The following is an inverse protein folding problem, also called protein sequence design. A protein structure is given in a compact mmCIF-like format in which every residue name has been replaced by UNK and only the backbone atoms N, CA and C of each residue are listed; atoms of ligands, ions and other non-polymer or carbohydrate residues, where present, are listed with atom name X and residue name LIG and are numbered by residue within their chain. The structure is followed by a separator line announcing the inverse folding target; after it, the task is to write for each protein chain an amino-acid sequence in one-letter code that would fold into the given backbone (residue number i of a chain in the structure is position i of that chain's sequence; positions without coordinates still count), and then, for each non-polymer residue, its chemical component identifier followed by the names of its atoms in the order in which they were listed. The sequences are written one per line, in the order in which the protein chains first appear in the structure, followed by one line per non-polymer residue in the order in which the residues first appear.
data_IF_588463463443
#
_entry.id   IF_588463463443
#
_cell.length_a   1.000
_cell.length_b   1.000
_cell.length_c   1.000
_cell.angle_alpha   90.00
_cell.angle_beta   90.00
_cell.angle_gamma   90.00
#
_symmetry.space_group_name_H-M   'P 1'
#
loop_
_entity.id
_entity.type
_entity.pdbx_description
1 polymer ?
#
# COMPACT_ATOMS: atom_id res chain seq x y z
N UNK A 1 -14.94 -12.31 -20.20
CA UNK A 1 -14.49 -13.27 -19.98
C UNK A 1 -14.04 -13.48 -18.84
N UNK A 2 -14.66 -14.05 -18.15
CA UNK A 2 -14.28 -14.03 -16.49
C UNK A 2 -12.58 -14.80 -16.75
N UNK A 3 -12.22 -14.01 -15.85
CA UNK A 3 -10.67 -14.01 -15.37
C UNK A 3 -10.13 -14.82 -14.16
N UNK A 4 -9.06 -15.49 -13.98
CA UNK A 4 -8.89 -15.63 -12.71
C UNK A 4 -8.23 -14.58 -11.50
N UNK A 5 -9.28 -14.40 -10.69
CA UNK A 5 -9.11 -13.96 -9.42
C UNK A 5 -7.92 -14.17 -8.35
N UNK A 6 -7.35 -13.70 -8.36
CA UNK A 6 -5.38 -14.20 -7.18
C UNK A 6 -5.48 -13.53 -6.23
N UNK A 7 -5.73 -14.31 -4.93
CA UNK A 7 -6.12 -13.84 -3.44
C UNK A 7 -4.55 -13.84 -2.80
N UNK A 8 -3.51 -14.52 -2.65
CA UNK A 8 -2.99 -14.64 -2.35
C UNK A 8 -1.52 -15.26 -3.00
N UNK A 9 -0.69 -15.48 -2.67
CA UNK A 9 0.94 -16.46 -2.71
C UNK A 9 1.35 -17.32 -1.43
N UNK A 10 1.57 -18.03 -2.08
CA UNK A 10 2.10 -19.22 -0.57
C UNK A 10 2.82 -20.56 -1.01
N UNK A 11 3.76 -20.96 -0.18
CA UNK A 11 4.66 -22.23 -0.84
C UNK A 11 3.78 -23.01 -1.40
N UNK A 12 4.14 -23.83 -2.70
CA UNK A 12 3.41 -25.35 -3.42
C UNK A 12 3.49 -26.43 -2.33
N UNK A 13 3.85 -26.05 -0.78
CA UNK A 13 2.99 -27.54 -0.38
C UNK A 13 1.68 -26.91 0.57
N UNK A 14 1.37 -25.38 0.10
CA UNK A 14 -0.58 -25.35 0.57
C UNK A 14 -1.25 -26.38 0.39
N UNK A 15 -2.33 -26.19 0.93
CA UNK A 15 -3.57 -26.60 0.38
C UNK A 15 -3.98 -26.91 -1.13
N UNK A 16 -4.30 -27.77 -2.08
CA UNK A 16 -4.89 -27.44 -3.32
C UNK A 16 -6.40 -26.71 -3.51
N UNK A 17 -7.24 -27.05 -1.98
CA UNK A 17 -8.32 -26.69 -1.86
C UNK A 17 -8.58 -26.25 -0.23
N UNK A 18 -9.66 -25.05 -0.57
CA UNK A 18 -9.83 -24.40 0.71
C UNK A 18 -11.81 -24.38 1.08
N UNK A 19 -12.04 -24.31 2.24
CA UNK A 19 -13.54 -24.36 2.30
C UNK A 19 -13.78 -23.21 2.74
N UNK A 20 -13.82 -22.45 1.51
CA UNK A 20 -14.57 -21.07 1.82
C UNK A 20 -14.68 -20.31 0.49
N UNK A 21 -15.67 -19.56 0.07
CA UNK A 21 -15.93 -19.50 -0.79
C UNK A 21 -15.57 -18.45 -1.20
N UNK A 22 -15.11 -18.05 -2.87
CA UNK A 22 -14.81 -17.31 -3.15
C UNK A 22 -15.71 -15.77 -4.00
N UNK A 23 -15.00 -15.05 -4.52
CA UNK A 23 -15.75 -14.14 -5.18
C UNK A 23 -17.14 -14.34 -6.11
N UNK A 24 -16.80 -15.36 -6.77
CA UNK A 24 -17.60 -15.45 -8.30
C UNK A 24 -18.87 -16.10 -7.74
N UNK A 25 -20.33 -15.52 -6.97
CA UNK A 25 -21.39 -16.55 -7.52
C UNK A 25 -21.87 -17.83 -8.44
N UNK A 26 -20.90 -17.70 -9.42
CA UNK A 26 -21.48 -18.78 -10.82
C UNK A 26 -20.34 -19.95 -10.25
N UNK A 27 -19.34 -19.69 -9.45
CA UNK A 27 -18.13 -20.76 -9.48
C UNK A 27 -17.05 -20.29 -8.11
N UNK A 28 -17.94 -20.39 -6.99
CA UNK A 28 -17.59 -19.92 -5.92
C UNK A 28 -16.25 -21.12 -4.93
N UNK A 29 -15.54 -21.53 -5.97
CA UNK A 29 -14.53 -22.29 -5.75
C UNK A 29 -13.62 -21.87 -5.46
N UNK A 30 -12.37 -21.59 -4.45
CA UNK A 30 -11.26 -21.42 -3.83
C UNK A 30 -10.29 -22.56 -4.50
N UNK A 31 -9.06 -22.04 -5.54
CA UNK A 31 -7.99 -23.82 -5.96
C UNK A 31 -6.73 -23.02 -5.48
N UNK A 32 -5.90 -23.98 -5.93
CA UNK A 32 -4.33 -23.63 -5.56
C UNK A 32 -3.69 -23.76 -7.66
N UNK A 33 -3.17 -22.91 -8.02
CA UNK A 33 -2.13 -23.20 -9.47
C UNK A 33 -0.99 -23.21 -8.61
N UNK A 34 0.25 -23.95 -8.88
CA UNK A 34 1.58 -24.06 -8.74
C UNK A 34 2.62 -23.83 -10.02
N UNK A 35 3.43 -23.26 -9.41
CA UNK A 35 4.88 -23.23 -10.46
C UNK A 35 5.99 -22.58 -9.38
N UNK A 36 6.85 -23.36 -9.92
CA UNK A 36 8.20 -22.78 -9.46
C UNK A 36 8.39 -22.79 -7.58
N UNK A 37 7.93 -23.78 -7.40
CA UNK A 37 7.83 -23.97 -5.56
C UNK A 37 6.64 -23.19 -4.76
N UNK A 38 6.23 -22.00 -5.91
CA UNK A 38 4.83 -21.59 -5.19
C UNK A 38 3.38 -21.76 -5.74
N UNK A 39 2.68 -21.21 -4.47
CA UNK A 39 1.26 -21.65 -4.79
C UNK A 39 0.48 -20.05 -5.14
N UNK A 40 -0.30 -19.90 -5.76
CA UNK A 40 -1.21 -18.91 -6.04
C UNK A 40 -2.58 -19.32 -6.37
N UNK A 41 -3.11 -18.92 -4.97
CA UNK A 41 -4.77 -19.31 -4.64
C UNK A 41 -5.39 -17.91 -5.20
N UNK A 42 -7.03 -18.92 -5.98
CA UNK A 42 -6.85 -18.60 -6.91
C UNK A 42 -8.65 -18.76 -6.94
N UNK A 43 -9.38 -18.16 -7.32
CA UNK A 43 -11.34 -18.50 -7.91
C UNK A 43 -11.20 -17.87 -9.32
N UNK A 44 -12.76 -17.92 -9.29
CA UNK A 44 -13.34 -17.55 -10.77
C UNK A 44 -13.70 -15.58 -10.62
N UNK A 45 -13.28 -14.78 -11.06
CA UNK A 45 -13.66 -13.52 -11.10
C UNK A 45 -15.05 -13.07 -11.62
N UNK A 46 -16.03 -12.74 -10.82
CA UNK A 46 -16.99 -11.89 -11.29
C UNK A 46 -16.88 -11.10 -12.14
N UNK A 47 -18.11 -10.85 -13.52
CA UNK A 47 -18.05 -10.08 -14.42
C UNK A 47 -18.00 -8.67 -13.84
N UNK A 48 -16.95 -7.96 -13.11
CA UNK A 48 -17.47 -6.67 -12.27
C UNK A 48 -16.12 -5.75 -12.66
N UNK A 49 -15.50 -4.49 -13.26
CA UNK A 49 -14.83 -3.53 -12.92
C UNK A 49 -14.35 -3.33 -12.05
N UNK A 50 -13.38 -3.77 -10.62
CA UNK A 50 -13.12 -3.70 -9.56
C UNK A 50 -12.54 -2.08 -9.49
N UNK A 51 -12.25 -1.63 -10.39
CA UNK A 51 -12.13 0.05 -10.26
C UNK A 51 -13.08 1.19 -10.58
N UNK A 52 -14.22 0.57 -10.60
CA UNK A 52 -15.20 1.05 -10.87
C UNK A 52 -16.76 0.75 -9.85
N UNK A 53 -16.23 0.28 -8.82
CA UNK A 53 -17.36 -0.52 -8.16
C UNK A 53 -17.48 1.04 -7.19
N UNK A 54 -19.29 0.62 -6.56
CA UNK A 54 -19.27 1.51 -5.59
C UNK A 54 -18.77 1.32 -4.52
N UNK A 55 -18.92 2.41 -3.56
CA UNK A 55 -18.59 2.13 -2.13
C UNK A 55 -19.15 0.70 -1.40
N UNK A 56 -20.51 0.31 -1.09
CA UNK A 56 -20.94 -0.45 -0.78
C UNK A 56 -20.32 -2.00 -1.46
N UNK A 57 -20.31 -2.10 -2.52
CA UNK A 57 -19.86 -3.07 -3.31
C UNK A 57 -18.49 -3.43 -2.74
N UNK A 58 -17.26 -2.20 -3.11
CA UNK A 58 -15.79 -2.55 -2.77
C UNK A 58 -15.86 -3.11 -1.56
N UNK A 59 -16.45 -2.46 -0.45
CA UNK A 59 -16.54 -3.16 1.22
C UNK A 59 -16.76 -4.58 0.75
N UNK A 60 -17.80 -4.96 0.29
CA UNK A 60 -18.53 -6.31 0.45
C UNK A 60 -16.93 -7.60 -0.26
N UNK A 61 -17.16 -7.04 -1.79
CA UNK A 61 -16.08 -7.66 -1.90
C UNK A 61 -15.06 -7.52 -1.33
N UNK A 62 -14.46 -6.45 -0.42
CA UNK A 62 -12.82 -6.70 0.28
C UNK A 62 -13.01 -7.73 1.47
N UNK A 63 -14.30 -7.69 1.82
CA UNK A 63 -14.60 -8.55 3.17
C UNK A 63 -14.30 -10.14 2.45
N UNK A 64 -15.22 -10.48 1.48
CA UNK A 64 -14.74 -11.79 0.54
C UNK A 64 -13.46 -12.37 0.18
N UNK A 65 -12.74 -11.10 -0.50
CA UNK A 65 -11.78 -11.47 -0.32
C UNK A 65 -10.64 -11.82 0.91
N UNK A 66 -10.79 -10.65 2.02
CA UNK A 66 -10.11 -10.82 3.67
C UNK A 66 -10.00 -12.55 3.70
N UNK A 67 -11.66 -12.91 4.08
CA UNK A 67 -11.93 -14.09 4.35
C UNK A 67 -11.74 -15.57 3.58
N UNK A 68 -11.24 -14.91 2.45
CA UNK A 68 -10.36 -16.21 1.79
C UNK A 68 -9.20 -16.18 2.14
N UNK A 69 -8.15 -15.09 2.21
CA UNK A 69 -6.62 -15.07 2.77
C UNK A 69 -6.77 -15.22 4.01
N UNK A 70 -7.58 -15.09 4.74
CA UNK A 70 -7.88 -15.28 6.42
C UNK A 70 -7.83 -17.03 6.80
N UNK A 71 -8.02 -17.67 5.39
CA UNK A 71 -9.08 -19.05 5.67
C UNK A 71 -7.47 -19.77 5.20
N UNK A 72 -7.08 -19.27 3.97
CA UNK A 72 -5.39 -19.62 3.93
C UNK A 72 -4.71 -19.71 4.74
N UNK A 73 -4.60 -18.37 5.62
CA UNK A 73 -3.44 -18.20 6.52
C UNK A 73 -3.35 -19.30 8.09
N UNK A 74 -4.56 -19.73 7.57
CA UNK A 74 -4.47 -20.82 9.49
C UNK A 74 -3.85 -22.48 9.15
N UNK A 75 -3.55 -22.15 7.62
CA UNK A 75 -2.95 -23.53 6.96
C UNK A 75 -1.50 -23.58 6.73
N UNK A 76 -1.45 -22.10 6.35
CA UNK A 76 0.19 -22.00 5.43
C UNK A 76 0.78 -20.46 5.68
N UNK A 77 1.33 -20.01 5.63
CA UNK A 77 2.53 -18.59 5.26
C UNK A 77 1.77 -18.05 3.65
N UNK A 78 1.55 -17.30 4.11
CA UNK A 78 0.89 -15.73 2.95
C UNK A 78 1.46 -15.06 2.68
N UNK A 79 1.67 -14.42 1.35
CA UNK A 79 1.36 -12.92 1.02
C UNK A 79 0.75 -12.53 0.09
N UNK A 80 -0.36 -11.67 0.69
CA UNK A 80 -1.53 -11.53 0.26
C UNK A 80 -1.24 -10.52 -1.06
N UNK A 81 -2.13 -10.84 -1.75
CA UNK A 81 -2.14 -10.56 -3.55
C UNK A 81 -3.60 -9.24 -3.55
N UNK A 82 -2.85 -7.90 -4.20
CA UNK A 82 -3.83 -6.37 -3.97
C UNK A 82 -5.07 -7.13 -4.12
N UNK A 83 -6.16 -6.62 -3.44
CA UNK A 83 -7.31 -6.19 -3.86
C UNK A 83 -7.70 -5.95 -5.42
N UNK A 84 -8.52 -6.91 -6.61
CA UNK A 84 -8.97 -6.74 -7.76
C UNK A 84 -8.07 -6.89 -8.63
N UNK A 85 -6.87 -7.77 -8.63
CA UNK A 85 -6.08 -8.93 -9.19
C UNK A 85 -6.95 -9.42 -9.88
N UNK A 86 -6.85 -9.45 -11.07
CA UNK A 86 -7.59 -10.60 -11.73
C UNK A 86 -6.50 -11.23 -13.02
N UNK A 87 -6.29 -11.79 -13.39
CA UNK A 87 -5.49 -12.70 -14.58
C UNK A 87 -6.26 -12.93 -15.76
N UNK A 88 -5.84 -13.43 -16.76
CA UNK A 88 -6.94 -13.89 -18.11
C UNK A 88 -6.97 -15.46 -17.90
N UNK A 89 -6.09 -16.22 -17.24
CA UNK A 89 -6.31 -17.62 -17.36
C UNK A 89 -4.96 -18.31 -16.56
N UNK A 90 -5.08 -19.08 -16.37
CA UNK A 90 -4.27 -20.29 -15.35
C UNK A 90 -2.69 -20.24 -15.44
N UNK A 91 -2.49 -20.17 -17.08
CA UNK A 91 -1.17 -20.07 -17.84
C UNK A 91 -0.96 -18.61 -17.27
N UNK A 92 -1.28 -17.32 -17.06
CA UNK A 92 -1.07 -15.91 -16.68
C UNK A 92 -0.61 -16.31 -15.18
N UNK A 93 -1.17 -16.84 -14.74
CA UNK A 93 -1.29 -17.09 -13.08
C UNK A 93 0.58 -18.45 -12.51
N UNK A 94 0.26 -19.57 -13.46
CA UNK A 94 1.77 -19.67 -13.67
C UNK A 94 3.09 -18.92 -13.93
N UNK A 95 2.72 -18.02 -14.91
CA UNK A 95 3.75 -16.94 -15.20
C UNK A 95 4.03 -15.94 -14.14
N UNK A 96 3.17 -15.59 -13.54
CA UNK A 96 3.12 -14.67 -12.15
C UNK A 96 4.16 -15.06 -11.09
N UNK A 97 4.31 -16.68 -10.83
CA UNK A 97 5.03 -17.68 -10.12
C UNK A 97 6.25 -17.36 -10.45
N UNK A 98 6.02 -18.11 -12.10
CA UNK A 98 7.82 -18.14 -12.20
C UNK A 98 8.34 -16.95 -12.31
N UNK A 99 8.04 -15.99 -12.94
CA UNK A 99 8.68 -14.42 -12.83
C UNK A 99 8.79 -13.31 -11.35
N UNK A 100 8.07 -13.96 -11.10
CA UNK A 100 7.61 -13.43 -9.55
C UNK A 100 8.61 -14.32 -8.28
N UNK A 101 9.23 -15.50 -8.65
CA UNK A 101 9.30 -16.09 -7.47
C UNK A 101 11.05 -15.89 -6.83
N UNK A 102 11.50 -15.14 -7.93
CA UNK A 102 12.97 -14.21 -7.28
C UNK A 102 12.86 -13.07 -5.63
N UNK A 103 11.05 -12.40 -5.77
CA UNK A 103 11.32 -11.83 -5.29
C UNK A 103 10.00 -12.15 -4.29
N UNK A 104 9.22 -13.17 -4.78
CA UNK A 104 7.92 -13.82 -3.61
C UNK A 104 8.45 -14.88 -3.01
N UNK A 105 9.56 -15.81 -3.38
CA UNK A 105 10.75 -16.83 -2.14
C UNK A 105 10.78 -16.17 -1.22
N UNK A 106 11.37 -15.27 -1.17
CA UNK A 106 12.46 -14.57 -0.34
C UNK A 106 11.51 -14.09 0.79
N UNK A 107 10.29 -13.35 0.58
CA UNK A 107 9.37 -12.90 1.03
C UNK A 107 8.42 -13.56 1.74
N UNK A 108 8.18 -14.18 1.27
CA UNK A 108 7.24 -15.52 1.53
C UNK A 108 8.13 -16.34 2.88
N UNK A 109 9.26 -16.47 2.63
CA UNK A 109 10.10 -17.58 3.83
C UNK A 109 9.96 -16.29 5.23
N UNK A 110 10.36 -14.79 4.99
CA UNK A 110 10.68 -14.09 6.11
C UNK A 110 9.00 -14.35 6.71
N UNK A 111 8.23 -13.97 6.32
CA UNK A 111 6.66 -13.74 7.01
C UNK A 111 6.55 -15.24 7.48
N UNK A 112 7.16 -16.53 7.32
CA UNK A 112 6.40 -17.81 7.46
C UNK A 112 6.30 -17.94 8.91
N UNK A 113 7.11 -16.84 9.88
CA UNK A 113 7.19 -16.99 11.47
C UNK A 113 6.96 -15.93 11.94
N UNK A 114 5.89 -15.15 11.58
CA UNK A 114 5.57 -13.78 11.81
C UNK A 114 4.15 -13.59 12.18
N UNK A 115 3.75 -12.91 12.67
CA UNK A 115 1.82 -12.53 12.71
C UNK A 115 2.00 -10.93 12.40
N UNK A 116 0.97 -10.40 12.02
CA UNK A 116 0.80 -8.94 11.66
C UNK A 116 -0.32 -8.82 13.20
N UNK A 117 -0.38 -8.17 13.71
CA UNK A 117 -1.54 -7.30 14.93
C UNK A 117 -1.49 -6.14 14.50
N UNK A 118 -2.73 -5.64 14.33
CA UNK A 118 -3.02 -4.11 14.33
C UNK A 118 -3.87 -3.57 15.90
N UNK A 119 -2.69 -2.60 16.09
CA UNK A 119 -2.71 -2.42 17.43
C UNK A 119 -3.78 -0.43 17.81
N UNK A 120 -4.30 -0.73 17.95
CA UNK A 120 -5.67 1.10 18.25
C UNK A 120 -5.10 1.61 19.48
N UNK A 121 -4.79 2.30 19.24
CA UNK A 121 -4.53 3.22 21.28
C UNK A 121 -5.94 4.15 21.13
N UNK A 122 -6.75 4.58 21.63
CA UNK A 122 -7.27 5.36 22.12
C UNK A 122 -7.53 5.98 23.14
N UNK A 123 -8.23 7.37 23.52
CA UNK A 123 -7.88 7.81 24.94
C UNK A 123 -9.66 8.46 25.16
N UNK A 124 -10.21 8.44 26.63
CA UNK A 124 -11.37 9.55 26.13
C UNK A 124 -11.91 10.98 26.09
N UNK A 125 -11.83 11.25 24.83
CA UNK A 125 -11.80 12.10 24.21
C UNK A 125 -12.12 13.78 24.97
N UNK A 126 -13.84 13.25 25.67
CA UNK A 126 -14.25 14.35 26.27
C UNK A 126 -13.87 14.37 27.85
N UNK A 127 -12.60 13.30 28.46
CA UNK A 127 -12.12 13.56 29.42
C UNK A 127 -10.90 14.30 29.55
N UNK A 128 -10.25 14.51 28.26
CA UNK A 128 -8.93 15.20 27.74
C UNK A 128 -9.47 16.57 27.05
N UNK A 129 -10.42 17.00 26.90
CA UNK A 129 -10.92 17.79 26.17
C UNK A 129 -11.51 19.11 27.76
N UNK A 130 -12.06 18.15 29.17
CA UNK A 130 -12.07 18.67 30.07
C UNK A 130 -11.02 18.91 30.88
N UNK A 131 -9.45 18.57 30.86
CA UNK A 131 -8.30 18.63 31.49
C UNK A 131 -7.97 19.91 30.76
N UNK A 132 -7.93 20.17 28.96
CA UNK A 132 -7.77 21.02 28.71
C UNK A 132 -8.25 23.02 29.01
N UNK A 133 -9.78 22.39 28.88
CA UNK A 133 -10.63 23.50 28.93
C UNK A 133 -10.28 23.58 30.25
N UNK A 134 -9.51 23.00 31.41
CA UNK A 134 -9.13 23.59 32.56
C UNK A 134 -7.63 24.47 32.83
N UNK A 135 -6.56 23.89 31.69
CA UNK A 135 -5.60 24.57 31.24
C UNK A 135 -5.51 26.38 31.57
N UNK A 136 -4.64 26.93 32.11
CA UNK A 136 -5.25 28.50 32.88
C UNK A 136 -4.91 29.49 31.72
N UNK A 137 -4.44 29.13 30.49
CA UNK A 137 -4.31 29.87 29.26
C UNK A 137 -5.95 29.52 28.21
N UNK A 138 -5.98 28.19 27.86
CA UNK A 138 -7.51 27.79 27.28
C UNK A 138 -9.02 28.58 28.16
N UNK A 139 -8.38 28.60 29.88
CA UNK A 139 -9.66 29.43 30.56
C UNK A 139 -9.72 31.18 30.66
N UNK A 140 -8.27 31.07 30.25
CA UNK A 140 -8.83 32.44 30.17
C UNK A 140 -9.21 32.88 28.39
N UNK A 141 -8.57 32.58 27.68
CA UNK A 141 -8.92 33.35 26.38
C UNK A 141 -10.83 32.35 25.96
N UNK A 142 -11.30 31.30 26.81
CA UNK A 142 -12.50 31.13 26.82
C UNK A 142 -13.54 32.22 27.59
N UNK A 143 -12.81 32.90 28.79
CA UNK A 143 -13.51 34.03 29.42
C UNK A 143 -13.35 35.44 28.36
N UNK A 144 -12.35 35.61 27.75
CA UNK A 144 -12.39 36.47 26.92
C UNK A 144 -13.17 36.57 25.60
N UNK A 145 -13.05 35.37 25.37
CA UNK A 145 -14.12 34.97 24.31
C UNK A 145 -15.81 35.12 24.28
N UNK A 146 -15.56 34.79 25.77
CA UNK A 146 -17.15 35.20 25.84
C UNK A 146 -17.66 36.56 26.57
N UNK A 147 -17.05 37.38 27.01
CA UNK A 147 -17.22 38.66 27.14
C UNK A 147 -17.50 39.47 25.99
N UNK A 148 -17.19 38.93 24.66
CA UNK A 148 -16.81 39.81 23.36
C UNK A 148 -18.25 39.71 22.83
N UNK A 149 -18.54 40.92 22.25
CA UNK A 149 -19.42 41.27 21.49
C UNK A 149 -19.69 40.12 20.26
N UNK A 150 -20.98 39.74 19.70
CA UNK A 150 -20.97 38.48 18.89
C UNK A 150 -19.99 38.69 17.38
N UNK A 151 -20.07 40.16 17.02
CA UNK A 151 -19.25 40.60 15.97
C UNK A 151 -17.79 40.25 15.80
N UNK A 152 -17.49 40.51 17.04
CA UNK A 152 -15.73 40.64 17.34
C UNK A 152 -15.11 38.83 18.20
N UNK A 153 -16.27 38.38 18.38
CA UNK A 153 -15.46 36.81 18.89
C UNK A 153 -15.48 35.94 17.84
N UNK A 154 -15.68 36.11 16.57
CA UNK A 154 -14.91 35.30 15.58
C UNK A 154 -13.61 35.08 15.80
N UNK A 155 -12.73 36.03 16.04
CA UNK A 155 -11.41 35.50 15.84
C UNK A 155 -11.09 35.12 17.53
N UNK A 156 -11.76 35.48 18.25
CA UNK A 156 -11.22 34.72 19.81
C UNK A 156 -11.69 33.52 19.35
N UNK A 157 -13.16 33.00 19.38
CA UNK A 157 -13.11 31.51 18.93
C UNK A 157 -12.20 30.80 17.73
N UNK A 158 -11.78 31.33 16.81
CA UNK A 158 -10.79 30.35 15.70
C UNK A 158 -9.26 30.29 16.84
N UNK A 159 -8.91 31.61 17.67
CA UNK A 159 -7.56 31.42 18.27
C UNK A 159 -7.86 30.00 19.38
N UNK A 160 -9.17 29.82 20.16
CA UNK A 160 -9.64 28.72 20.86
C UNK A 160 -9.33 27.72 20.62
N UNK A 161 -9.98 27.85 19.29
CA UNK A 161 -10.16 26.36 18.88
C UNK A 161 -8.76 26.23 18.12
N UNK A 162 -8.07 27.05 17.33
CA UNK A 162 -6.47 26.65 17.42
C UNK A 162 -6.00 26.04 18.68
N UNK A 163 -6.04 26.69 20.13
CA UNK A 163 -5.49 26.60 21.53
C UNK A 163 -5.57 25.32 21.38
N UNK A 164 -6.78 24.68 21.71
CA UNK A 164 -7.28 23.17 22.28
C UNK A 164 -6.90 22.35 21.02
N UNK A 165 -6.74 22.37 20.02
CA UNK A 165 -6.26 21.71 19.14
C UNK A 165 -4.72 21.16 18.96
N UNK A 166 -3.93 22.12 19.23
CA UNK A 166 -2.62 21.99 19.40
C UNK A 166 -2.60 21.21 20.76
N UNK A 167 -2.93 21.76 21.99
CA UNK A 167 -3.09 21.12 23.25
C UNK A 167 -3.56 19.48 23.27
N UNK A 168 -4.37 19.09 22.13
CA UNK A 168 -4.75 17.83 21.70
C UNK A 168 -3.44 17.14 21.35
N UNK A 169 -2.99 17.87 20.18
CA UNK A 169 -1.90 17.61 19.19
C UNK A 169 -0.93 16.82 19.79
N UNK A 170 -0.03 17.84 21.15
CA UNK A 170 0.65 18.01 21.96
C UNK A 170 0.72 16.86 22.75
N UNK A 171 -0.46 16.28 23.09
CA UNK A 171 -1.06 15.44 24.27
C UNK A 171 -0.68 14.13 23.41
N UNK A 172 -1.06 14.12 22.08
CA UNK A 172 -1.08 12.91 21.37
C UNK A 172 0.19 12.27 21.01
N UNK A 173 1.06 13.27 21.43
CA UNK A 173 2.31 13.14 20.54
C UNK A 173 3.98 13.09 21.31
N UNK A 174 3.07 13.40 22.57
CA UNK A 174 3.52 12.72 23.70
C UNK A 174 3.61 11.42 23.94
N UNK A 175 2.11 10.93 23.73
CA UNK A 175 1.57 9.23 24.39
C UNK A 175 2.17 8.58 23.60
N UNK A 176 2.12 8.74 22.18
CA UNK A 176 2.67 8.06 20.94
C UNK A 176 4.19 8.41 20.76
N UNK A 177 4.88 8.96 21.22
CA UNK A 177 6.20 8.93 21.21
C UNK A 177 6.61 7.82 22.70
N UNK A 178 6.00 7.78 23.31
CA UNK A 178 6.07 6.67 24.29
C UNK A 178 5.40 5.45 24.26
N UNK A 179 4.72 5.49 23.88
CA UNK A 179 4.10 4.16 22.69
C UNK A 179 4.99 3.22 22.14
N UNK A 180 5.60 4.31 20.81
CA UNK A 180 6.58 3.98 20.26
C UNK A 180 7.23 3.54 20.30
N UNK A 181 8.25 4.30 21.02
CA UNK A 181 9.55 3.67 22.16
C UNK A 181 8.92 2.53 22.64
N UNK A 182 8.11 2.11 23.37
CA UNK A 182 7.70 0.98 24.46
C UNK A 182 8.03 -0.11 23.19
N UNK A 183 7.07 -0.23 22.03
CA UNK A 183 7.03 -1.20 21.52
C UNK A 183 7.56 -1.62 20.46
N UNK A 184 8.83 -0.48 19.78
CA UNK A 184 9.83 -0.90 18.95
C UNK A 184 11.19 -1.95 19.08
N UNK A 185 11.09 -2.78 20.36
CA UNK A 185 12.04 -3.49 21.14
C UNK A 185 11.52 -4.99 20.52
N UNK A 186 10.16 -4.81 20.93
CA UNK A 186 9.20 -6.06 20.82
C UNK A 186 8.78 -6.78 19.76
N UNK A 187 8.85 -5.39 18.86
CA UNK A 187 8.39 -6.29 17.34
C UNK A 187 9.60 -6.29 16.16
N UNK A 188 9.37 -7.16 15.38
CA UNK A 188 9.98 -7.21 14.42
C UNK A 188 10.32 -6.01 13.31
N UNK A 189 9.15 -5.65 12.89
CA UNK A 189 9.07 -4.30 11.92
C UNK A 189 7.31 -3.72 13.01
N UNK A 190 7.53 -2.51 12.48
CA UNK A 190 6.33 -1.33 12.63
C UNK A 190 5.97 -0.40 11.99
N UNK A 191 4.42 -0.18 11.30
CA UNK A 191 4.11 0.58 10.77
C UNK A 191 3.55 1.71 11.31
N UNK A 192 3.66 2.68 11.35
CA UNK A 192 2.78 3.75 12.12
C UNK A 192 1.64 4.81 11.26
N UNK A 193 0.50 4.23 11.50
CA UNK A 193 -0.72 4.43 10.14
C UNK A 193 -1.34 5.91 10.44
N UNK A 194 -1.53 6.33 9.51
CA UNK A 194 -2.51 7.40 9.85
C UNK A 194 -3.89 7.28 10.51
N UNK A 195 -4.05 8.61 11.71
CA UNK A 195 -5.30 8.19 12.59
C UNK A 195 -6.26 8.67 11.72
N UNK A 196 -7.75 8.13 12.15
CA UNK A 196 -8.75 8.29 11.81
C UNK A 196 -9.90 9.41 12.59
N UNK A 197 -9.45 9.55 13.43
CA UNK A 197 -10.03 10.77 14.25
C UNK A 197 -9.37 11.51 15.06
N UNK A 198 -9.79 12.08 16.26
CA UNK A 198 -9.14 12.77 17.25
C UNK A 198 -9.54 11.69 18.62
N UNK A 199 -10.45 11.09 18.96
CA UNK A 199 -10.50 9.57 19.82
C UNK A 199 -8.95 9.01 19.46
N UNK A 200 -8.28 8.60 18.75
CA UNK A 200 -7.52 7.72 18.60
C UNK A 200 -5.90 8.57 19.10
N UNK A 201 -4.67 7.75 19.56
CA UNK A 201 -4.00 7.89 20.36
C UNK A 201 -3.06 7.97 18.92
N UNK A 202 -2.86 6.56 18.26
CA UNK A 202 -1.83 5.31 17.78
C UNK A 202 -2.81 4.49 17.10
N UNK A 203 -2.18 4.52 15.84
CA UNK A 203 -3.20 3.20 15.21
C UNK A 203 -1.71 2.32 14.60
N UNK A 204 -1.08 0.90 14.80
CA UNK A 204 -0.07 0.82 14.38
C UNK A 204 -0.18 -1.29 13.97
N UNK A 205 0.20 -0.92 12.90
CA UNK A 205 0.89 -2.34 12.15
C UNK A 205 1.81 -3.32 13.20
N UNK A 206 2.14 -3.68 13.69
CA UNK A 206 2.86 -4.37 14.38
C UNK A 206 3.46 -5.38 13.59
N UNK A 207 4.78 -6.32 13.05
CA UNK A 207 4.81 -7.54 12.81
C UNK A 207 6.01 -8.09 13.57
N UNK A 208 5.40 -9.00 14.53
CA UNK A 208 5.45 -9.77 15.42
C UNK A 208 6.09 -11.19 14.76
N UNK A 209 7.13 -11.25 15.76
CA UNK A 209 7.82 -13.12 15.72
C UNK A 209 6.42 -13.65 16.23
N UNK A 210 6.30 -15.30 15.80
CA UNK A 210 4.87 -16.07 16.26
C UNK A 210 5.56 -16.10 18.11
N UNK A 211 6.58 -16.38 18.36
CA UNK A 211 7.17 -16.92 19.46
C UNK A 211 7.41 -15.65 20.53
N UNK A 212 6.99 -14.30 19.64
CA UNK A 212 7.14 -13.24 20.81
C UNK A 212 6.03 -12.34 20.80
N UNK A 213 4.53 -12.86 20.74
CA UNK A 213 3.82 -12.80 21.28
C UNK A 213 3.64 -12.38 22.46
N UNK A 214 3.89 -13.35 23.46
CA UNK A 214 4.03 -13.21 25.18
C UNK A 214 4.65 -11.62 25.37
N UNK A 215 5.71 -11.65 24.80
CA UNK A 215 6.39 -10.82 25.01
C UNK A 215 5.79 -9.39 24.76
N UNK A 216 5.45 -9.47 23.98
CA UNK A 216 4.09 -8.23 22.99
C UNK A 216 3.62 -8.10 24.27
N UNK A 217 2.26 -9.24 24.80
CA UNK A 217 1.13 -8.82 25.51
C UNK A 217 2.13 -8.49 26.41
N UNK A 218 3.12 -8.85 27.44
CA UNK A 218 3.73 -8.49 28.69
C UNK A 218 4.08 -6.75 28.29
N UNK A 219 4.81 -6.36 27.57
CA UNK A 219 5.03 -5.43 27.28
C UNK A 219 3.85 -4.53 27.31
N UNK A 220 2.93 -4.39 26.70
CA UNK A 220 1.81 -4.05 26.71
C UNK A 220 0.81 -3.84 28.04
N UNK A 221 0.77 -5.03 28.51
CA UNK A 221 0.29 -4.79 29.87
C UNK A 221 0.87 -3.62 31.06
N UNK A 222 2.29 -3.97 30.84
CA UNK A 222 3.45 -2.57 31.45
C UNK A 222 2.87 -1.16 31.06
N UNK A 223 3.04 -1.29 29.87
CA UNK A 223 2.61 0.29 29.49
C UNK A 223 1.15 0.87 29.94
N UNK A 224 0.40 0.12 29.59
CA UNK A 224 -0.90 0.14 30.44
C UNK A 224 -1.10 1.07 31.76
N UNK A 225 -0.19 -0.30 32.57
CA UNK A 225 0.03 0.61 33.83
C UNK A 225 1.13 1.66 33.85
N UNK A 226 1.96 1.94 33.25
CA UNK A 226 2.69 3.06 32.82
C UNK A 226 2.00 4.65 32.75
N UNK A 227 1.17 4.12 32.03
CA UNK A 227 0.00 5.44 31.69
C UNK A 227 -0.83 5.74 32.04
N UNK A 228 -1.52 4.76 33.51
CA UNK A 228 -2.09 4.57 34.54
C UNK A 228 -3.56 4.46 33.49
N UNK A 229 -3.58 3.31 33.16
CA UNK A 229 -4.96 2.62 32.49
C UNK A 229 -5.53 3.85 31.79
N UNK A 230 -5.23 4.89 31.27
CA UNK A 230 -6.51 6.20 30.96
C UNK A 230 -6.48 5.85 29.69
N UNK A 231 -5.87 4.85 28.95
CA UNK A 231 -5.71 4.11 27.35
C UNK A 231 -6.65 3.31 27.09
N UNK A 232 -6.90 3.09 25.89
CA UNK A 232 -7.82 1.96 25.70
C UNK A 232 -6.70 1.09 24.18
N UNK A 233 -6.35 0.20 24.47
CA UNK A 233 -5.14 -0.79 23.82
C UNK A 233 -6.40 -1.79 23.30
N UNK A 234 -6.85 -1.64 21.61
CA UNK A 234 -7.10 -3.20 20.91
C UNK A 234 -6.58 -3.61 20.10
N UNK A 235 -6.58 -4.80 20.31
CA UNK A 235 -5.12 -5.34 19.36
C UNK A 235 -6.45 -6.58 18.20
N UNK A 236 -6.37 -6.28 17.49
CA UNK A 236 -6.41 -6.89 16.36
C UNK A 236 -5.89 -8.00 15.32
N UNK A 237 -5.83 -9.30 15.20
CA UNK A 237 -5.22 -9.90 14.42
C UNK A 237 -5.24 -11.97 14.86
N UNK A 238 -4.47 -12.43 14.30
CA UNK A 238 -3.48 -12.31 13.59
C UNK A 238 -4.02 -12.05 12.17
N UNK A 239 -3.51 -11.11 11.39
CA UNK A 239 -3.91 -10.32 10.38
C UNK A 239 -2.85 -10.53 9.16
N UNK A 240 -3.56 -10.86 7.59
CA UNK A 240 -2.32 -11.02 6.64
C UNK A 240 -1.75 -9.48 6.82
N UNK A 241 -0.35 -9.57 5.95
CA UNK A 241 0.44 -8.43 5.93
C UNK A 241 0.48 -7.42 5.43
N UNK A 242 -0.83 -6.89 4.99
CA UNK A 242 -0.97 -6.00 3.66
C UNK A 242 0.06 -4.40 4.04
N UNK A 243 0.26 -4.26 5.46
CA UNK A 243 1.11 -3.19 5.81
C UNK A 243 2.28 -3.31 5.77
N UNK A 244 3.13 -4.61 5.56
CA UNK A 244 4.52 -5.25 5.26
C UNK A 244 4.79 -5.65 3.76
N UNK A 245 3.79 -7.04 3.81
CA UNK A 245 4.05 -6.97 2.16
C UNK A 245 2.31 -7.29 1.26
N UNK A 246 2.23 -6.49 0.31
CA UNK A 246 1.00 -6.31 -0.65
C UNK A 246 2.13 -6.82 -1.88
N UNK A 247 1.83 -8.19 -3.11
CA UNK A 247 1.87 -8.31 -4.17
C UNK A 247 0.93 -7.98 -4.85
N UNK A 248 1.97 -7.19 -6.08
CA UNK A 248 1.40 -5.98 -6.50
C UNK A 248 1.96 -6.42 -8.33
N UNK A 249 0.57 -6.67 -8.96
CA UNK A 249 0.15 -7.92 -10.25
C UNK A 249 0.26 -6.55 -11.46
N UNK A 250 1.16 -6.23 -12.28
CA UNK A 250 0.50 -5.49 -13.61
C UNK A 250 0.64 -6.35 -14.82
N UNK A 251 -0.13 -6.30 -16.11
CA UNK A 251 -0.30 -6.59 -17.51
C UNK A 251 0.01 -5.36 -18.05
N UNK A 252 1.49 -5.58 -18.32
CA UNK A 252 1.53 -4.48 -19.10
C UNK A 252 0.92 -4.19 -20.79
N UNK A 253 0.66 -3.63 -21.27
CA UNK A 253 -0.48 -3.14 -22.44
C UNK A 253 0.79 -2.99 -23.60
N UNK A 254 0.57 -3.90 -24.72
CA UNK A 254 1.15 -3.54 -26.12
C UNK A 254 1.07 -2.49 -26.56
N UNK A 255 -0.48 -1.97 -26.86
CA UNK A 255 -0.85 -0.84 -27.24
C UNK A 255 0.21 0.51 -26.66
N UNK A 256 0.23 0.49 -25.36
CA UNK A 256 1.09 1.27 -24.92
C UNK A 256 2.64 1.52 -24.94
N UNK A 257 2.97 0.25 -24.74
CA UNK A 257 4.67 0.05 -24.99
C UNK A 257 5.22 0.62 -26.37
N UNK A 258 4.28 -0.21 -27.65
CA UNK A 258 4.41 -0.17 -29.19
C UNK A 258 3.97 1.70 -29.40
N UNK A 259 3.60 2.41 -28.49
CA UNK A 259 3.12 3.62 -29.03
C UNK A 259 4.53 4.55 -28.06
N UNK A 260 4.64 4.01 -27.06
CA UNK A 260 5.74 5.02 -26.61
C UNK A 260 6.94 4.72 -26.99
N UNK A 261 7.59 3.39 -27.70
CA UNK A 261 8.68 3.26 -28.73
C UNK A 261 8.75 3.98 -29.56
N UNK A 262 7.49 4.02 -30.46
CA UNK A 262 7.29 4.89 -31.56
C UNK A 262 7.38 6.06 -31.11
N UNK A 263 6.78 6.73 -30.21
CA UNK A 263 7.12 8.09 -30.20
C UNK A 263 8.51 8.53 -29.71
N UNK A 264 9.48 7.37 -29.06
CA UNK A 264 11.11 7.56 -29.06
C UNK A 264 11.66 7.19 -29.94
N UNK A 265 11.47 6.71 -31.37
CA UNK A 265 11.79 6.24 -32.61
C UNK A 265 12.71 4.92 -32.29
N UNK A 266 11.91 4.08 -31.31
CA UNK A 266 12.60 2.88 -30.56
C UNK A 266 12.68 1.81 -31.78
N UNK A 267 13.04 0.90 -31.81
CA UNK A 267 13.37 -0.94 -32.47
C UNK A 267 12.38 -1.77 -31.66
N UNK A 268 12.17 -2.41 -32.09
CA UNK A 268 11.39 -3.47 -30.99
C UNK A 268 12.41 -4.15 -30.04
N UNK A 269 13.59 -3.94 -30.07
CA UNK A 269 14.18 -3.67 -28.80
C UNK A 269 15.21 -2.35 -28.60
N UNK A 270 15.03 -2.80 -27.17
CA UNK A 270 16.52 -0.92 -26.51
C UNK A 270 16.81 -1.83 -25.06
N UNK A 271 17.93 -0.78 -25.45
CA UNK A 271 19.11 -1.06 -23.45
C UNK A 271 18.21 -0.13 -22.65
N UNK A 272 18.30 0.12 -21.71
CA UNK A 272 18.13 1.16 -20.72
C UNK A 272 19.20 2.34 -20.84
N UNK A 273 20.38 2.04 -21.14
CA UNK A 273 20.63 3.53 -21.59
C UNK A 273 20.37 4.00 -23.02
N UNK A 274 20.13 3.13 -24.19
CA UNK A 274 19.65 3.69 -25.31
C UNK A 274 18.41 4.91 -25.03
N UNK A 275 17.62 4.24 -24.45
CA UNK A 275 16.38 4.63 -24.07
C UNK A 275 16.43 5.92 -23.58
N UNK A 276 17.32 6.13 -22.31
CA UNK A 276 17.93 7.28 -21.31
C UNK A 276 18.45 8.28 -22.37
N UNK A 277 19.58 8.00 -23.83
CA UNK A 277 20.04 8.48 -24.66
C UNK A 277 19.14 9.24 -25.39
N UNK A 278 18.41 8.63 -25.82
CA UNK A 278 17.13 9.01 -27.25
C UNK A 278 16.40 9.84 -26.87
N UNK A 279 16.20 9.91 -25.31
CA UNK A 279 15.08 10.84 -24.81
C UNK A 279 15.94 11.84 -24.37
N UNK A 280 16.86 11.90 -24.12
CA UNK A 280 17.46 13.11 -24.17
C UNK A 280 18.16 13.78 -25.20
N UNK A 281 18.44 13.04 -26.00
CA UNK A 281 18.58 13.51 -27.66
C UNK A 281 17.44 14.42 -28.06
N UNK A 282 15.96 13.76 -27.74
CA UNK A 282 15.54 14.16 -28.24
C UNK A 282 14.13 15.29 -27.75
N UNK A 283 14.62 16.00 -26.20
CA UNK A 283 14.40 16.60 -25.54
C UNK A 283 15.68 18.17 -25.66
N UNK A 284 16.58 17.69 -26.36
CA UNK A 284 17.50 19.14 -26.45
C UNK A 284 17.34 19.65 -27.81
N UNK A 285 16.46 18.89 -29.16
CA UNK A 285 16.07 19.21 -29.54
C UNK A 285 14.66 19.85 -30.04
N UNK A 286 13.94 20.14 -28.92
CA UNK A 286 12.81 19.91 -29.15
C UNK A 286 12.39 20.88 -27.42
N UNK A 287 13.30 21.83 -26.74
CA UNK A 287 13.70 22.46 -25.99
C UNK A 287 12.89 23.84 -26.78
N UNK A 288 12.19 24.30 -25.25
CA UNK A 288 11.18 25.65 -25.90
C UNK A 288 12.00 26.89 -26.33
N UNK A 289 13.58 26.61 -25.86
CA UNK A 289 14.05 28.09 -26.52
C UNK A 289 14.35 28.62 -27.86
N UNK A 290 14.01 27.37 -28.90
CA UNK A 290 14.14 27.73 -29.98
C UNK A 290 12.49 27.67 -30.65
N UNK A 291 12.72 29.29 -30.66
CA UNK A 291 11.39 29.97 -31.44
C UNK A 291 10.71 29.23 -32.32
N UNK A 292 9.48 28.40 -32.19
CA UNK A 292 8.28 28.05 -32.92
C UNK A 292 7.08 27.19 -31.95
N UNK A 293 5.84 27.84 -31.83
CA UNK A 293 4.66 27.70 -30.91
C UNK A 293 4.94 27.20 -29.90
N UNK A 294 4.95 27.80 -28.62
CA UNK A 294 5.19 27.92 -26.78
C UNK A 294 3.89 26.57 -26.42
N UNK A 295 2.60 26.70 -27.48
CA UNK A 295 1.75 25.74 -26.89
C UNK A 295 2.10 24.23 -27.68
N UNK A 296 2.24 23.99 -29.01
CA UNK A 296 2.89 22.42 -29.77
C UNK A 296 3.76 22.24 -28.98
N UNK A 297 5.09 23.04 -28.56
CA UNK A 297 6.49 22.96 -27.77
C UNK A 297 5.81 21.99 -26.82
N UNK A 298 5.12 22.64 -25.75
CA UNK A 298 5.02 21.56 -24.38
C UNK A 298 4.05 20.73 -25.01
N UNK A 299 3.40 20.36 -25.45
CA UNK A 299 2.60 18.84 -25.58
C UNK A 299 3.44 18.21 -26.44
N UNK A 300 4.21 18.10 -27.09
CA UNK A 300 5.53 17.55 -27.85
C UNK A 300 6.32 16.90 -26.27
N UNK A 301 7.11 17.88 -25.63
CA UNK A 301 7.82 17.46 -24.72
C UNK A 301 6.76 16.75 -23.71
N UNK A 302 6.13 16.81 -23.38
CA UNK A 302 5.08 16.06 -22.29
C UNK A 302 4.95 14.71 -23.05
N UNK A 303 4.56 14.75 -23.80
CA UNK A 303 4.66 13.46 -24.97
C UNK A 303 5.26 12.26 -24.60
N UNK A 304 6.73 12.87 -25.22
CA UNK A 304 8.43 12.32 -24.89
C UNK A 304 8.59 12.31 -23.61
N UNK A 305 8.55 13.01 -22.86
CA UNK A 305 8.21 12.77 -21.07
C UNK A 305 7.35 11.30 -20.71
N UNK A 306 6.55 11.02 -21.33
CA UNK A 306 5.26 10.23 -20.74
C UNK A 306 5.78 9.11 -21.47
N UNK A 307 6.51 8.97 -22.56
CA UNK A 307 6.69 7.55 -23.54
C UNK A 307 7.94 7.13 -22.73
N UNK A 308 8.99 7.98 -22.61
CA UNK A 308 10.06 7.82 -21.48
C UNK A 308 10.12 7.27 -20.24
N UNK A 309 8.81 7.47 -19.60
CA UNK A 309 8.80 7.25 -18.22
C UNK A 309 7.75 5.98 -18.36
N UNK A 310 7.06 5.66 -19.20
CA UNK A 310 6.59 4.39 -19.70
C UNK A 310 7.40 3.18 -19.99
N UNK A 311 8.34 3.49 -21.06
CA UNK A 311 9.47 2.31 -21.61
C UNK A 311 10.76 2.16 -20.03
N UNK A 312 10.94 3.37 -19.51
CA UNK A 312 11.84 3.00 -18.72
C UNK A 312 10.89 2.69 -16.49
N UNK A 313 9.79 2.76 -16.62
CA UNK A 313 9.34 1.86 -15.91
C UNK A 313 8.85 0.34 -16.12
N UNK A 314 8.75 0.12 -17.96
CA UNK A 314 8.74 -1.58 -18.03
C UNK A 314 9.79 -1.99 -17.90
N UNK A 315 11.06 -1.29 -18.72
CA UNK A 315 12.78 -1.71 -17.92
C UNK A 315 12.69 -2.10 -16.19
N UNK A 316 12.81 -1.38 -15.91
CA UNK A 316 12.93 -1.20 -14.62
C UNK A 316 12.33 -2.42 -13.92
N UNK A 317 11.09 -2.62 -13.61
CA UNK A 317 10.09 -3.39 -12.99
C UNK A 317 10.49 -4.65 -13.67
N UNK A 318 10.80 -4.98 -15.11
CA UNK A 318 11.31 -6.22 -15.43
C UNK A 318 12.69 -6.61 -14.85
N UNK A 319 13.98 -5.26 -14.53
CA UNK A 319 14.91 -5.74 -13.90
C UNK A 319 14.87 -6.62 -12.32
N UNK A 320 13.59 -5.34 -11.35
CA UNK A 320 13.48 -5.82 -10.62
C UNK A 320 13.02 -7.24 -10.31
N UNK A 321 12.57 -8.09 -10.92
CA UNK A 321 12.05 -9.36 -11.04
C UNK A 321 12.97 -10.55 -10.84
N UNK A 322 14.38 -10.16 -11.78
CA UNK A 322 15.69 -10.88 -12.10
C UNK A 322 16.40 -10.43 -11.43
N UNK A 323 16.40 -9.93 -10.20
CA UNK A 323 17.39 -9.63 -9.56
C UNK A 323 18.98 -8.88 -10.81
N UNK A 324 20.03 -9.15 -10.05
CA UNK A 324 21.32 -8.62 -10.49
C UNK A 324 21.65 -9.28 -12.06
N UNK A 325 20.75 -10.77 -12.42
CA UNK A 325 21.19 -11.08 -13.38
C UNK A 325 20.49 -11.15 -14.68
N UNK A 326 19.62 -10.11 -15.04
CA UNK A 326 19.43 -9.85 -16.27
C UNK A 326 21.31 -9.18 -17.57
N UNK A 327 21.89 -10.12 -17.88
CA UNK A 327 22.68 -9.41 -18.41
C UNK A 327 22.37 -7.83 -18.66
N UNK A 328 22.89 -6.60 -18.75
CA UNK A 328 22.63 -5.34 -19.14
C UNK A 328 22.78 -5.17 -20.45
N UNK A 329 23.14 -6.25 -21.41
CA UNK A 329 23.38 -6.37 -22.50
C UNK A 329 22.38 -6.58 -23.72
N UNK A 330 21.12 -7.68 -22.97
CA UNK A 330 20.24 -8.35 -24.13
C UNK A 330 19.32 -7.27 -24.31
N UNK A 331 19.07 -6.11 -23.83
CA UNK A 331 17.86 -5.11 -24.27
C UNK A 331 16.35 -5.85 -23.84
N UNK A 332 15.76 -4.84 -23.55
CA UNK A 332 14.06 -4.97 -23.45
C UNK A 332 13.38 -4.91 -24.17
N UNK A 333 12.60 -5.98 -24.89
CA UNK A 333 12.18 -6.93 -25.64
C UNK A 333 10.65 -5.66 -26.08
N UNK A 334 10.30 -5.10 -26.55
CA UNK A 334 8.77 -4.63 -27.09
C UNK A 334 7.86 -5.23 -28.15
N UNK A 335 8.11 -6.28 -28.42
CA UNK A 335 7.12 -7.09 -29.28
C UNK A 335 6.13 -7.52 -28.21
N UNK A 336 4.81 -7.50 -29.48
CA UNK A 336 3.24 -8.14 -29.15
C UNK A 336 3.79 -9.65 -27.70
N UNK A 337 4.58 -10.22 -28.71
CA UNK A 337 4.25 -11.88 -27.72
C UNK A 337 4.66 -11.16 -26.47
N UNK A 338 6.06 -10.68 -26.11
CA UNK A 338 7.16 -10.47 -25.46
C UNK A 338 6.39 -9.38 -24.53
N UNK A 339 5.24 -8.87 -24.43
CA UNK A 339 4.50 -7.64 -23.72
C UNK A 339 3.42 -8.07 -22.95
N UNK A 340 2.05 -8.84 -24.03
CA UNK A 340 1.58 -9.60 -23.46
C UNK A 340 1.51 -10.75 -22.88
N UNK A 341 2.93 -11.85 -22.60
CA UNK A 341 3.34 -12.43 -22.07
C UNK A 341 4.03 -12.00 -20.56
N UNK A 342 4.22 -10.85 -20.18
CA UNK A 342 4.87 -10.08 -19.14
C UNK A 342 4.00 -10.22 -18.36
N UNK A 343 4.41 -10.64 -16.85
CA UNK A 343 3.27 -10.51 -15.59
C UNK A 343 4.71 -9.76 -14.99
N UNK A 344 4.43 -8.50 -14.85
CA UNK A 344 5.00 -7.17 -13.53
C UNK A 344 4.98 -7.78 -12.02
N UNK A 345 5.81 -8.25 -11.27
CA UNK A 345 5.79 -8.40 -9.53
C UNK A 345 6.58 -7.12 -9.08
N UNK A 346 5.72 -6.86 -8.06
CA UNK A 346 6.51 -6.31 -7.09
C UNK A 346 5.64 -6.71 -5.87
N UNK A 347 6.78 -6.71 -5.13
CA UNK A 347 6.14 -6.64 -3.17
C UNK A 347 6.06 -4.85 -2.70
N UNK A 348 4.64 -4.57 -2.42
CA UNK A 348 4.71 -3.46 -1.67
C UNK A 348 4.65 -3.78 -0.10
N UNK A 349 5.37 -2.55 0.62
CA UNK A 349 5.25 -2.19 1.30
C UNK A 349 4.10 -0.95 2.08
N UNK A 350 3.38 -0.98 2.36
CA UNK A 350 2.71 -0.14 2.64
C UNK A 350 3.54 1.48 3.67
N UNK A 351 3.96 2.50 2.58
CA UNK A 351 4.21 3.61 2.79
C UNK A 351 3.57 4.62 3.81
N UNK A 352 3.94 4.97 4.89
CA UNK A 352 3.80 5.96 5.78
C UNK A 352 2.73 7.17 4.90
N UNK A 353 1.42 7.11 5.42
CA UNK A 353 0.58 8.33 5.35
C UNK A 353 1.40 9.41 6.24
N UNK A 354 2.79 10.13 4.99
CA UNK A 354 3.25 11.11 5.87
C UNK A 354 2.35 12.11 5.45
N UNK A 355 1.86 13.05 6.53
CA UNK A 355 0.75 13.70 6.41
C UNK A 355 0.56 14.47 4.65
N UNK A 356 -0.50 14.18 4.07
CA UNK A 356 -0.64 15.51 3.08
C UNK A 356 -1.41 16.12 3.27
N UNK A 357 -1.07 16.82 4.33
CA UNK A 357 -1.65 18.14 4.88
C UNK A 357 -0.32 18.97 4.73
N UNK A 358 0.40 18.98 3.44
CA UNK A 358 1.22 20.47 3.41
C UNK A 358 0.69 20.16 1.52
N UNK A 359 -0.32 20.97 1.37
CA UNK A 359 -0.70 21.30 0.19
C UNK A 359 -1.84 22.32 -0.20
N UNK A 360 -2.31 23.27 0.40
CA UNK A 360 -3.42 24.16 0.14
C UNK A 360 -2.65 25.34 0.86
N UNK A 361 -1.59 25.81 0.46
CA UNK A 361 -1.34 27.45 0.64
C UNK A 361 -1.84 28.20 -0.54
#
# INVERSE_FOLDING_TARGET
MSGIYVYAITPASAQQAFDVAGLSPADPRVRTVYANGLGAVVGESPPVDFRALSREEAVRYLLDHQRVVEAVMRTSPVLPVRFGTVLPNDSMVGSLLERGAPVLAPRLAEFAHHIQIELIVSWNLDEVLREIAAEDEVARLRAEAAAEPAEAANGSRLALGMLVKNAIDRRRDDLRGRILAALRPVAADLVDNALMDDRMVANLALLLRERGSELFDKRLAQLDEELGGRLSFRCIGPLPFYSFATVEVTLPSFKVIDQARRTLRLGASARLADIKAVYRRLIQRHHPDREIAISVGHDRVARLTGAYKTLVGYAEALSAMVGDGLPAESGYRFDRNTVESTVLVAVRRQELAASRLAGVR
#
